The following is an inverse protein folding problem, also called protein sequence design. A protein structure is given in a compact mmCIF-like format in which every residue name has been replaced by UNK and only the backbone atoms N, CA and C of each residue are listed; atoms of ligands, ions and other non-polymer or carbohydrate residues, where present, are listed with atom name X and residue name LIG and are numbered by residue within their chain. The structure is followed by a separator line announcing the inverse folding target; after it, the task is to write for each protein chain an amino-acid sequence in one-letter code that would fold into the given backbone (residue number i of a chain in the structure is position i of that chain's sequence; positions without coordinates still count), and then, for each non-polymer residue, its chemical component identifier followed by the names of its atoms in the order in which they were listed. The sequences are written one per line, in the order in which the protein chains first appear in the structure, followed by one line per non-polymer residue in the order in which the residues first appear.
data_IF_972755729535
#
_entry.id   IF_972755729535
#
_cell.length_a   1.000
_cell.length_b   1.000
_cell.length_c   1.000
_cell.angle_alpha   90.00
_cell.angle_beta   90.00
_cell.angle_gamma   90.00
#
_symmetry.space_group_name_H-M   'P 1'
#
loop_
_entity.id
_entity.type
_entity.pdbx_description
1 polymer ?
#
# COMPACT_ATOMS: atom_id res chain seq x y z
N UNK A 1 23.40 -8.72 9.11
CA UNK A 1 24.62 -7.74 9.62
C UNK A 1 23.70 -6.32 9.65
N UNK A 2 23.60 -5.95 7.96
CA UNK A 2 23.20 -4.71 7.58
C UNK A 2 21.65 -3.91 7.70
N UNK A 3 20.57 -4.52 8.21
CA UNK A 3 19.47 -3.76 8.21
C UNK A 3 18.52 -4.06 7.18
N UNK A 4 19.48 -3.86 5.92
CA UNK A 4 18.52 -4.00 5.09
C UNK A 4 17.84 -5.02 4.96
N UNK A 5 16.48 -4.12 4.13
CA UNK A 5 14.56 -5.43 4.12
C UNK A 5 14.33 -5.11 2.42
N UNK A 6 13.99 -6.27 2.22
CA UNK A 6 13.73 -6.22 0.68
C UNK A 6 12.32 -7.03 0.51
N UNK A 7 11.16 -6.62 0.02
CA UNK A 7 9.77 -7.36 -0.41
C UNK A 7 10.43 -7.94 -1.22
N UNK A 8 9.97 -9.19 -1.21
CA UNK A 8 10.37 -10.52 -1.95
C UNK A 8 8.87 -10.95 -3.42
N UNK A 9 8.09 -10.41 -2.34
CA UNK A 9 6.15 -10.89 -2.92
C UNK A 9 5.48 -10.32 -2.12
N UNK A 10 4.02 -9.54 -2.53
CA UNK A 10 3.26 -9.12 -1.87
C UNK A 10 1.82 -9.21 -2.71
N UNK A 11 1.05 -9.78 -2.11
CA UNK A 11 -0.56 -10.39 -2.67
C UNK A 11 -1.31 -9.51 -1.47
N UNK A 12 -2.41 -8.65 -2.99
CA UNK A 12 -3.77 -7.83 -2.22
C UNK A 12 -4.88 -8.61 -2.11
N UNK A 13 -5.55 -9.38 -1.40
CA UNK A 13 -6.81 -9.59 -1.53
C UNK A 13 -8.02 -8.99 -0.87
N UNK A 14 -8.92 -8.75 -1.64
CA UNK A 14 -9.66 -7.88 -1.27
C UNK A 14 -11.26 -7.78 -1.78
N UNK A 15 -11.96 -7.12 -0.77
CA UNK A 15 -13.59 -7.55 -1.60
C UNK A 15 -14.01 -6.03 -2.13
N UNK A 16 -14.37 -6.16 -3.73
CA UNK A 16 -14.98 -4.84 -4.17
C UNK A 16 -16.35 -4.63 -4.39
N UNK A 17 -16.69 -5.54 -3.52
CA UNK A 17 -18.50 -5.66 -4.16
C UNK A 17 -18.58 -5.79 -5.73
N UNK A 18 -19.42 -5.51 -6.10
CA UNK A 18 -19.15 -5.18 -7.60
C UNK A 18 -17.97 -4.42 -8.17
N UNK A 19 -17.41 -5.60 -8.81
CA UNK A 19 -16.38 -4.18 -9.21
C UNK A 19 -16.63 -3.47 -11.02
N UNK A 20 -16.84 -2.33 -10.80
CA UNK A 20 -17.63 -1.61 -11.37
C UNK A 20 -15.82 -1.51 -13.14
N UNK A 21 -15.27 -1.15 -12.91
CA UNK A 21 -14.00 -1.95 -14.00
C UNK A 21 -13.00 -2.29 -13.13
N UNK A 22 -12.62 -3.42 -13.60
CA UNK A 22 -11.70 -4.72 -12.71
C UNK A 22 -10.74 -4.11 -13.27
N UNK A 23 -9.98 -3.51 -14.12
CA UNK A 23 -8.39 -3.18 -14.45
C UNK A 23 -8.00 -2.08 -13.02
N UNK A 24 -9.11 -0.78 -13.20
CA UNK A 24 -9.14 0.14 -12.58
C UNK A 24 -8.82 -0.24 -10.88
N UNK A 25 -9.68 -0.94 -10.55
CA UNK A 25 -9.70 -1.78 -8.97
C UNK A 25 -8.51 -2.45 -8.82
N UNK A 26 -7.95 -2.95 -9.75
CA UNK A 26 -6.50 -3.38 -9.55
C UNK A 26 -5.31 -2.82 -9.70
N UNK A 27 -5.35 -1.27 -10.12
CA UNK A 27 -4.58 -0.41 -10.52
C UNK A 27 -4.48 0.08 -9.02
N UNK A 28 -5.79 0.33 -8.20
CA UNK A 28 -6.06 1.03 -7.08
C UNK A 28 -5.28 0.51 -6.16
N UNK A 29 -5.40 -1.13 -6.21
CA UNK A 29 -5.04 -1.71 -5.24
C UNK A 29 -3.91 -2.12 -5.24
N UNK A 30 -2.71 -1.88 -6.45
CA UNK A 30 -1.40 -1.84 -6.34
C UNK A 30 -1.09 -0.56 -5.79
N UNK A 31 -1.67 0.74 -6.49
CA UNK A 31 -0.91 1.69 -5.79
C UNK A 31 -1.09 2.19 -4.13
N UNK A 32 -2.44 1.54 -3.70
CA UNK A 32 -2.47 1.34 -2.55
C UNK A 32 -1.05 0.67 -2.08
N UNK A 33 -1.12 -0.90 -2.35
CA UNK A 33 -0.26 -1.36 -1.56
C UNK A 33 1.16 -0.71 -1.73
N UNK A 34 1.32 -0.11 -2.83
CA UNK A 34 2.61 0.33 -2.94
C UNK A 34 2.87 1.20 -2.32
N UNK A 35 2.14 2.59 -1.81
CA UNK A 35 1.92 3.71 -1.19
C UNK A 35 2.16 2.95 0.50
N UNK A 36 1.66 2.11 0.83
CA UNK A 36 1.55 1.15 2.07
C UNK A 36 3.04 0.85 2.58
N UNK A 37 3.69 0.25 1.54
CA UNK A 37 4.71 -0.59 1.74
C UNK A 37 6.08 0.87 2.00
N UNK A 38 5.78 1.86 1.11
CA UNK A 38 6.85 2.79 1.33
C UNK A 38 6.74 3.91 3.07
N UNK A 39 5.37 4.00 2.92
CA UNK A 39 5.24 4.25 4.64
C UNK A 39 5.88 3.31 5.47
N UNK A 40 5.66 1.92 5.22
CA UNK A 40 5.95 1.11 6.27
C UNK A 40 7.70 1.08 6.35
N UNK A 41 8.44 0.91 5.14
CA UNK A 41 9.46 0.80 5.24
C UNK A 41 10.53 2.37 4.49
N UNK A 42 10.50 2.90 4.15
CA UNK A 42 11.28 3.69 3.68
C UNK A 42 10.74 5.87 4.31
N UNK A 43 9.04 6.14 4.18
CA UNK A 43 8.77 6.87 4.39
C UNK A 43 8.18 7.63 5.68
N UNK A 44 8.70 8.58 6.23
CA UNK A 44 8.92 9.54 7.62
C UNK A 44 9.25 11.13 7.69
N UNK A 45 7.99 11.64 7.94
CA UNK A 45 8.41 13.04 8.46
C UNK A 45 9.72 13.39 9.66
N UNK A 46 10.54 13.75 9.56
CA UNK A 46 11.67 14.39 10.19
C UNK A 46 11.83 15.41 10.90
N UNK A 47 11.22 15.79 12.16
CA UNK A 47 11.41 16.96 12.44
C UNK A 47 12.27 17.50 13.37
N UNK A 48 12.87 18.27 13.13
CA UNK A 48 14.46 19.31 14.09
C UNK A 48 14.01 19.92 15.63
N UNK A 49 14.71 19.94 16.29
CA UNK A 49 14.35 20.43 17.91
C UNK A 49 13.15 21.64 17.47
N UNK A 50 14.04 22.35 16.31
CA UNK A 50 13.43 23.64 15.93
C UNK A 50 12.29 23.60 15.21
N UNK A 51 11.73 22.51 15.57
CA UNK A 51 10.16 22.54 15.35
C UNK A 51 10.35 22.53 13.16
N UNK A 52 11.23 22.50 12.67
CA UNK A 52 11.37 22.39 11.33
C UNK A 52 11.38 21.22 10.60
N UNK A 53 10.48 20.72 9.67
CA UNK A 53 11.01 20.08 8.68
C UNK A 53 12.47 19.71 8.29
N UNK A 54 12.93 18.47 8.17
CA UNK A 54 14.48 18.18 7.91
C UNK A 54 15.07 17.34 6.67
N UNK A 55 13.86 16.80 5.85
CA UNK A 55 13.62 16.41 4.34
C UNK A 55 12.48 16.40 4.00
N UNK A 56 12.17 17.99 3.21
CA UNK A 56 10.93 18.08 2.62
C UNK A 56 10.86 17.62 0.99
N UNK A 57 12.12 17.17 0.69
CA UNK A 57 12.10 16.69 -0.63
C UNK A 57 12.72 15.05 -0.76
N UNK A 58 12.28 14.59 -2.29
CA UNK A 58 12.49 13.52 -2.60
C UNK A 58 13.65 12.87 -2.03
N UNK A 59 15.14 13.05 -1.88
CA UNK A 59 16.14 12.89 -2.00
C UNK A 59 16.19 11.69 -0.88
N UNK A 60 15.65 12.91 0.58
CA UNK A 60 15.56 12.49 1.94
C UNK A 60 14.00 12.07 2.47
N UNK A 61 12.95 12.00 1.83
CA UNK A 61 11.64 11.19 1.86
C UNK A 61 11.60 10.45 1.21
N UNK A 62 11.95 9.30 1.20
CA UNK A 62 12.12 7.99 -0.08
C UNK A 62 10.98 7.65 -0.23
N UNK A 63 10.30 8.09 -1.27
CA UNK A 63 9.28 7.28 -1.95
C UNK A 63 9.93 6.24 -2.79
N UNK A 64 9.30 4.82 -2.48
CA UNK A 64 9.49 3.81 -3.51
C UNK A 64 9.83 4.16 -5.11
N UNK A 65 10.61 3.53 -5.36
CA UNK A 65 10.54 3.39 -7.03
C UNK A 65 10.31 1.65 -7.47
N UNK A 66 10.39 1.64 -8.61
CA UNK A 66 9.94 0.32 -9.15
C UNK A 66 10.94 -0.59 -9.12
N UNK A 67 12.26 -0.30 -8.56
CA UNK A 67 13.33 -1.20 -8.30
C UNK A 67 13.12 -1.65 -6.77
N UNK A 68 11.98 -1.20 -5.88
CA UNK A 68 12.37 -1.53 -4.59
C UNK A 68 11.18 -2.56 -4.56
N UNK A 69 10.20 -2.33 -5.36
CA UNK A 69 9.12 -3.12 -5.36
C UNK A 69 9.05 -4.66 -6.09
N UNK A 70 8.49 -5.41 -5.91
CA UNK A 70 7.73 -6.27 -6.49
C UNK A 70 6.71 -6.50 -7.24
N UNK A 71 6.40 -6.88 -8.46
CA UNK A 71 5.37 -6.98 -8.72
C UNK A 71 4.04 -7.58 -8.19
N UNK A 72 3.37 -6.27 -7.58
CA UNK A 72 2.01 -6.55 -7.00
C UNK A 72 1.01 -7.48 -6.83
N UNK A 73 0.79 -8.62 -7.02
CA UNK A 73 -0.20 -9.08 -7.21
C UNK A 73 -1.48 -9.40 -6.50
N UNK A 74 -2.74 -9.15 -7.12
CA UNK A 74 -3.99 -8.78 -6.83
C UNK A 74 -5.55 -9.68 -7.62
N UNK A 75 -5.99 -9.57 -5.84
CA UNK A 75 -7.16 -10.52 -5.99
C UNK A 75 -8.85 -9.93 -5.58
N UNK A 76 -9.51 -9.71 -6.74
CA UNK A 76 -10.59 -8.73 -6.48
C UNK A 76 -11.77 -10.10 -6.41
N UNK A 77 -11.79 -9.92 -4.86
CA UNK A 77 -13.09 -10.67 -4.45
C UNK A 77 -14.31 -10.11 -4.86
N UNK A 78 -15.43 -10.41 -5.82
CA UNK A 78 -16.29 -9.68 -5.85
C UNK A 78 -17.85 -10.34 -5.17
N UNK A 79 -17.85 -9.78 -3.86
CA UNK A 79 -19.01 -10.11 -2.87
C UNK A 79 -19.76 -9.02 -3.07
N UNK A 80 -21.17 -9.16 -3.62
CA UNK A 80 -22.10 -7.72 -3.76
C UNK A 80 -22.74 -7.23 -2.76
N UNK A 81 -22.60 -6.05 -2.30
CA UNK A 81 -23.24 -5.60 -1.53
C UNK A 81 -24.57 -5.28 -1.09
N UNK A 82 -25.67 -5.92 -0.40
CA UNK A 82 -26.66 -6.37 -0.52
C UNK A 82 -27.88 -5.08 -0.31
N UNK A 83 -26.69 -3.95 0.41
CA UNK A 83 -28.02 -2.85 0.70
C UNK A 83 -27.24 -1.59 -0.59
N UNK A 84 -26.49 -2.01 -1.54
CA UNK A 84 -25.93 -1.10 -2.41
C UNK A 84 -26.97 -1.13 -3.73
N UNK A 85 -27.61 -0.48 -3.89
CA UNK A 85 -28.58 -0.30 -5.93
C UNK A 85 -27.58 -1.02 -6.51
N UNK A 86 -26.23 -1.04 -7.09
CA UNK A 86 -25.25 -1.82 -7.48
C UNK A 86 -24.28 -2.88 -7.03
N UNK A 87 -24.39 -3.13 -5.86
CA UNK A 87 -23.90 -4.14 -4.66
C UNK A 87 -22.44 -3.81 -4.80
N UNK A 88 -21.62 -2.41 -5.22
CA UNK A 88 -20.67 -1.95 -5.42
C UNK A 88 -20.20 -1.10 -3.69
N UNK A 89 -18.74 -1.19 -3.55
CA UNK A 89 -17.88 -0.59 -2.46
C UNK A 89 -16.98 0.23 -2.68
N UNK A 90 -16.88 0.74 -2.10
CA UNK A 90 -15.55 1.65 -1.94
C UNK A 90 -14.00 1.12 -2.36
N UNK A 91 -13.23 1.16 -3.39
CA UNK A 91 -11.90 0.27 -3.53
C UNK A 91 -10.87 1.03 -2.74
N UNK A 92 -10.44 2.40 -3.38
CA UNK A 92 -8.99 3.34 -3.61
C UNK A 92 -8.15 3.06 -2.13
N UNK A 93 -8.78 3.37 -1.07
CA UNK A 93 -7.67 3.39 0.41
C UNK A 93 -8.06 1.87 1.23
N UNK A 94 -8.24 0.99 0.40
CA UNK A 94 -8.58 -0.43 0.99
C UNK A 94 -7.37 -1.02 1.14
N UNK A 95 -6.49 -1.23 -0.31
CA UNK A 95 -5.42 -1.37 -0.22
C UNK A 95 -4.22 -1.16 0.24
N UNK A 96 -4.41 0.63 1.22
CA UNK A 96 -3.42 1.11 1.44
C UNK A 96 -3.23 1.17 3.17
N UNK A 97 -4.20 0.37 3.89
CA UNK A 97 -4.38 0.25 5.56
C UNK A 97 -3.61 -0.90 5.79
N UNK A 98 -3.80 -2.60 5.41
CA UNK A 98 -3.38 -3.55 5.22
C UNK A 98 -1.45 -3.67 5.54
N UNK A 99 -0.86 -2.65 4.85
CA UNK A 99 0.46 -2.77 4.74
C UNK A 99 1.41 -2.79 5.73
N UNK A 100 1.15 -1.61 6.29
CA UNK A 100 1.91 -1.35 7.93
C UNK A 100 1.70 -2.75 8.42
N UNK A 101 0.77 -3.15 9.16
CA UNK A 101 0.88 -4.51 9.95
C UNK A 101 1.52 -5.34 8.80
N UNK A 102 1.22 -6.18 7.88
CA UNK A 102 1.74 -6.60 7.00
C UNK A 102 3.27 -6.95 6.84
N UNK A 103 3.95 -5.90 6.51
CA UNK A 103 4.78 -5.45 6.82
C UNK A 103 5.98 -5.76 7.96
N UNK A 104 5.43 -4.85 9.19
CA UNK A 104 5.89 -5.62 10.61
C UNK A 104 5.99 -6.41 11.14
N UNK A 105 4.98 -7.81 10.47
CA UNK A 105 4.76 -8.89 10.87
C UNK A 105 5.51 -9.69 10.01
N UNK A 106 5.79 -9.24 8.94
CA UNK A 106 7.05 -10.09 8.24
C UNK A 106 8.51 -9.89 8.57
N UNK A 107 9.00 -8.97 9.40
CA UNK A 107 10.20 -8.17 9.34
C UNK A 107 10.59 -8.64 11.15
N UNK A 108 9.56 -9.10 11.83
CA UNK A 108 9.25 -10.04 12.87
C UNK A 108 9.22 -11.44 13.10
N UNK A 109 8.46 -11.85 12.22
CA UNK A 109 8.25 -13.15 12.00
C UNK A 109 10.01 -13.86 11.72
#
# INVERSE_FOLDING_TARGET
ETGSTRVIRYTVVQDAGKAVHPTYVEGQYQGGAAQGIGWALNEEYIYGKDGRLQNPGFLDYRIPVCSDLPMIDTQILEIPNPNHPYGVRGVGETSIVPPLAAIANAVSN
#
